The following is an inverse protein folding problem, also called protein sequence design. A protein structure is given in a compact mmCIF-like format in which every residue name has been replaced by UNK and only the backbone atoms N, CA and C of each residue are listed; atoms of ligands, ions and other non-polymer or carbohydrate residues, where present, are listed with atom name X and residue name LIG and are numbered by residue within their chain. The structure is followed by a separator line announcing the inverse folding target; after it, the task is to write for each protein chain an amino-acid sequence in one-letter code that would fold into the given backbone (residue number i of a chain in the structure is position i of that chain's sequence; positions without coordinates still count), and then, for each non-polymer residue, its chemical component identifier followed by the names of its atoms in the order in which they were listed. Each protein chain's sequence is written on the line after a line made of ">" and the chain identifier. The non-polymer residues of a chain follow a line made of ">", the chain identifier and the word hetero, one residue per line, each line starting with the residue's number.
data_IF_950434768864
#
_entry.id   IF_950434768864
#
_cell.length_a   1.000
_cell.length_b   1.000
_cell.length_c   1.000
_cell.angle_alpha   90.00
_cell.angle_beta   90.00
_cell.angle_gamma   90.00
#
_symmetry.space_group_name_H-M   'P 1'
#
loop_
_entity.id
_entity.type
_entity.pdbx_description
1 polymer ?
#
# COMPACT_ATOMS: atom_id res chain seq x y z
N UNK A 1 5.18 12.20 23.07
CA UNK A 1 6.08 11.50 22.18
C UNK A 1 6.61 11.75 20.68
N UNK A 2 7.58 11.87 20.37
CA UNK A 2 8.30 12.41 19.02
C UNK A 2 7.26 11.54 17.87
N UNK A 3 6.46 12.17 16.86
CA UNK A 3 5.89 11.62 15.61
C UNK A 3 7.25 11.41 15.06
N UNK A 4 7.33 10.03 14.36
CA UNK A 4 7.93 9.30 13.62
C UNK A 4 7.57 9.84 11.60
N UNK A 5 8.62 10.44 11.50
CA UNK A 5 8.76 10.49 9.55
C UNK A 5 8.77 9.22 9.07
N UNK A 6 7.82 8.74 8.10
CA UNK A 6 7.27 7.62 7.58
C UNK A 6 7.33 7.78 5.95
N UNK A 7 8.35 7.24 4.79
CA UNK A 7 7.83 7.03 3.82
C UNK A 7 7.08 5.86 3.41
N UNK A 8 6.75 5.57 2.82
CA UNK A 8 5.96 4.59 2.06
C UNK A 8 6.47 4.46 0.73
N UNK A 9 6.81 2.80 0.11
CA UNK A 9 7.16 2.83 -0.85
C UNK A 9 6.59 2.15 -1.50
N UNK A 10 6.01 2.26 -3.25
CA UNK A 10 5.11 1.52 -3.53
C UNK A 10 4.96 1.58 -5.25
N UNK A 11 3.72 0.93 -5.65
CA UNK A 11 3.57 1.53 -6.70
C UNK A 11 1.87 2.09 -7.08
N UNK A 12 1.30 2.75 -6.57
CA UNK A 12 0.20 3.20 -6.74
C UNK A 12 -1.38 1.61 -6.37
N UNK A 13 -0.66 1.31 -5.54
CA UNK A 13 -1.85 0.12 -4.66
C UNK A 13 -1.66 -0.11 -3.27
N UNK A 14 -0.79 -1.05 -3.08
CA UNK A 14 -0.76 -1.65 -1.45
C UNK A 14 -0.32 -0.40 -0.51
N UNK A 15 0.73 0.46 -1.22
CA UNK A 15 0.88 1.51 -0.27
C UNK A 15 -0.02 2.48 0.08
N UNK A 16 -1.10 2.71 -0.54
CA UNK A 16 -2.32 3.76 -0.64
C UNK A 16 -3.06 2.79 0.44
N UNK A 17 -2.97 1.41 0.45
CA UNK A 17 -3.99 0.54 1.39
C UNK A 17 -2.98 0.55 2.55
N UNK A 18 -1.95 0.47 2.44
CA UNK A 18 -1.02 0.56 4.15
C UNK A 18 -1.21 2.10 4.47
N UNK A 19 -1.10 3.12 4.03
CA UNK A 19 -1.31 4.15 4.39
C UNK A 19 -2.97 4.20 5.22
N UNK A 20 -3.86 4.26 4.59
CA UNK A 20 -5.12 4.09 4.88
C UNK A 20 -5.69 3.54 5.97
N UNK A 21 -4.72 1.94 6.58
CA UNK A 21 -5.10 1.59 7.39
C UNK A 21 -4.37 1.88 8.39
N UNK A 22 -3.62 2.12 8.61
CA UNK A 22 -2.43 2.00 9.90
C UNK A 22 -1.83 3.52 9.73
N UNK A 23 -1.75 4.09 9.00
CA UNK A 23 -1.19 6.01 8.95
C UNK A 23 -2.05 6.50 9.15
N UNK A 24 -2.97 6.42 8.18
CA UNK A 24 -4.38 7.74 8.45
C UNK A 24 -4.92 7.93 10.01
N UNK A 25 -4.69 9.18 10.26
CA UNK A 25 -5.23 9.97 11.28
C UNK A 25 -4.47 9.12 12.73
N UNK A 26 -3.21 8.27 12.84
CA UNK A 26 -2.61 8.33 13.56
C UNK A 26 -1.78 9.18 14.00
N UNK A 27 -1.91 9.89 14.92
CA UNK A 27 -1.01 10.64 15.53
C UNK A 27 1.07 10.62 15.74
N UNK A 28 0.44 9.00 15.60
CA UNK A 28 2.19 8.86 15.53
C UNK A 28 3.64 9.04 14.69
N UNK A 29 2.77 9.28 13.63
CA UNK A 29 3.25 8.87 12.42
C UNK A 29 2.94 10.25 11.19
N UNK A 30 3.83 10.60 11.03
CA UNK A 30 3.69 11.62 9.75
C UNK A 30 4.71 10.79 8.48
N UNK A 31 3.59 10.87 7.45
CA UNK A 31 3.86 10.43 6.07
C UNK A 31 4.73 11.14 5.56
N UNK A 32 5.52 11.62 5.43
CA UNK A 32 6.65 12.30 4.43
C UNK A 32 6.09 12.52 3.38
N UNK A 33 6.25 11.52 2.48
CA UNK A 33 6.01 11.32 1.11
C UNK A 33 5.83 9.60 0.78
N UNK A 34 5.28 8.99 -0.35
CA UNK A 34 5.42 8.44 -1.37
C UNK A 34 6.46 8.22 -2.04
N UNK A 35 7.06 7.17 -2.73
CA UNK A 35 7.17 6.92 -3.46
C UNK A 35 6.94 5.79 -4.61
N UNK A 36 6.94 6.08 -5.53
CA UNK A 36 6.79 5.14 -7.04
C UNK A 36 7.86 4.81 -8.14
N UNK A 37 8.29 3.59 -8.44
CA UNK A 37 8.93 3.01 -9.67
C UNK A 37 8.10 3.74 -10.56
N UNK A 38 9.26 4.16 -11.52
CA UNK A 38 7.86 4.65 -12.88
C UNK A 38 7.03 4.31 -12.90
N UNK A 39 5.98 5.12 -13.08
CA UNK A 39 4.42 5.29 -13.41
C UNK A 39 4.51 6.48 -14.38
N UNK A 40 4.29 6.57 -15.24
CA UNK A 40 3.79 7.42 -16.09
C UNK A 40 2.77 8.17 -16.01
N UNK A 41 3.44 9.49 -16.27
CA UNK A 41 2.94 10.74 -15.56
C UNK A 41 2.77 10.72 -13.77
N UNK A 42 3.85 10.20 -13.25
CA UNK A 42 3.42 10.48 -11.50
C UNK A 42 4.13 12.09 -11.12
N UNK A 43 4.65 12.57 -12.19
CA UNK A 43 5.42 14.14 -11.79
C UNK A 43 4.29 14.81 -11.02
N UNK A 44 4.72 15.34 -9.76
CA UNK A 44 4.06 16.56 -9.00
C UNK A 44 3.09 15.97 -8.28
N UNK A 45 2.44 14.44 -8.94
CA UNK A 45 1.35 13.73 -8.10
C UNK A 45 1.59 13.74 -6.81
N UNK A 46 0.09 13.79 -6.02
CA UNK A 46 0.21 13.89 -4.43
C UNK A 46 -1.01 13.09 -4.37
N UNK A 47 -0.89 12.21 -2.98
CA UNK A 47 -1.81 11.60 -2.87
C UNK A 47 -3.22 12.46 -1.71
N UNK A 48 -4.26 12.68 -2.42
CA UNK A 48 -5.29 13.69 -2.47
C UNK A 48 -5.71 13.87 -0.71
N UNK A 49 -5.82 15.05 -0.26
CA UNK A 49 -5.89 15.58 0.83
C UNK A 49 -7.24 15.43 1.41
N UNK A 50 -8.45 14.96 0.04
CA UNK A 50 -9.76 14.17 0.45
C UNK A 50 -9.50 12.65 1.26
N UNK A 51 -8.68 12.22 1.13
CA UNK A 51 -8.47 10.35 0.99
C UNK A 51 -7.20 10.75 2.37
N UNK A 52 -6.16 11.34 2.42
CA UNK A 52 -5.40 11.78 3.25
C UNK A 52 -6.03 12.10 5.17
N UNK A 53 -6.78 12.83 4.84
CA UNK A 53 -7.72 13.69 5.97
C UNK A 53 -6.86 14.82 5.85
N UNK A 54 -7.93 15.90 6.09
CA UNK A 54 -7.59 17.19 5.73
C UNK A 54 -6.77 18.04 7.03
N UNK A 55 -7.25 17.32 8.13
CA UNK A 55 -6.23 17.58 9.53
C UNK A 55 -4.81 17.40 9.37
N UNK A 56 -4.78 16.59 8.93
CA UNK A 56 -2.84 15.76 9.25
C UNK A 56 -2.54 16.49 7.50
N UNK A 57 -3.16 16.57 6.42
CA UNK A 57 -2.38 16.77 5.35
C UNK A 57 -3.18 17.20 4.51
N UNK A 58 -3.17 18.69 4.90
CA UNK A 58 -4.41 19.34 3.95
C UNK A 58 -3.94 19.53 2.39
N UNK A 59 -2.52 19.90 2.76
CA UNK A 59 -2.11 19.68 0.93
C UNK A 59 -1.78 18.38 0.32
N UNK A 60 -2.39 17.21 0.93
CA UNK A 60 -1.90 15.84 0.22
C UNK A 60 -0.58 15.59 0.98
N UNK A 61 -0.17 14.44 0.71
CA UNK A 61 0.97 13.94 0.78
C UNK A 61 1.56 13.41 -0.53
N UNK A 62 2.83 13.96 -1.16
CA UNK A 62 3.87 13.96 -1.91
C UNK A 62 4.23 12.79 -2.61
N UNK A 63 4.38 12.65 -3.87
CA UNK A 63 4.68 11.48 -4.76
C UNK A 63 5.69 11.66 -4.99
N UNK A 64 7.25 10.95 -5.03
CA UNK A 64 8.34 11.29 -5.79
C UNK A 64 8.72 9.89 -6.72
N UNK A 65 9.78 9.77 -7.58
CA UNK A 65 10.22 9.20 -7.87
C UNK A 65 10.90 8.14 -6.62
N UNK A 66 11.53 6.92 -6.92
CA UNK A 66 11.73 5.84 -5.95
C UNK A 66 13.21 6.38 -6.13
N UNK A 67 14.04 6.52 -7.07
CA UNK A 67 15.30 7.14 -7.48
C UNK A 67 15.92 8.20 -5.96
N UNK A 68 14.68 9.13 -5.75
CA UNK A 68 15.15 9.65 -4.63
C UNK A 68 15.00 9.41 -3.23
N UNK A 69 14.80 8.27 -2.95
CA UNK A 69 13.85 7.86 -1.79
C UNK A 69 15.55 8.06 -0.51
N UNK A 70 16.61 7.70 -1.14
CA UNK A 70 18.20 8.26 -0.46
C UNK A 70 17.84 10.02 0.21
N UNK A 71 17.92 10.77 -0.68
CA UNK A 71 17.96 11.88 -0.85
C UNK A 71 16.56 12.35 0.20
N UNK A 72 15.45 11.71 0.28
CA UNK A 72 14.07 11.97 1.02
C UNK A 72 14.18 11.92 2.45
N UNK A 73 15.17 10.15 2.27
CA UNK A 73 15.41 10.00 4.13
C UNK A 73 16.10 11.04 4.43
N UNK A 74 17.44 11.47 4.12
CA UNK A 74 17.93 12.38 4.89
C UNK A 74 17.42 13.93 4.95
N UNK A 75 16.58 14.26 3.65
CA UNK A 75 15.78 15.68 3.54
C UNK A 75 15.17 15.65 4.64
N UNK A 76 14.19 14.86 5.28
CA UNK A 76 12.88 14.90 6.13
C UNK A 76 12.71 13.97 7.30
N UNK A 77 14.27 13.65 7.37
CA UNK A 77 14.98 12.72 8.26
C UNK A 77 14.17 11.90 8.83
N UNK A 78 13.62 10.83 7.76
CA UNK A 78 13.02 9.80 8.05
C UNK A 78 12.62 8.88 8.68
N UNK A 79 11.85 8.60 9.37
CA UNK A 79 12.29 7.27 10.97
C UNK A 79 12.28 6.12 10.25
N UNK A 80 11.31 5.78 9.73
CA UNK A 80 10.68 4.84 8.62
C UNK A 80 10.86 4.39 7.17
N UNK A 81 10.90 3.67 6.78
CA UNK A 81 10.68 3.28 5.11
C UNK A 81 9.72 2.22 5.35
N UNK A 82 8.45 2.44 4.49
CA UNK A 82 7.73 1.14 4.78
C UNK A 82 7.46 0.69 3.01
N UNK A 83 7.94 -0.85 3.21
CA UNK A 83 8.36 -1.84 1.81
C UNK A 83 6.57 -2.18 1.35
N UNK A 84 5.87 -1.32 0.33
CA UNK A 84 4.83 -2.27 0.26
C UNK A 84 4.50 -2.54 -1.31
N UNK A 85 5.33 -3.24 -2.01
CA UNK A 85 5.54 -3.54 -3.19
C UNK A 85 5.27 -5.11 -2.73
N UNK A 86 4.59 -6.18 -3.91
CA UNK A 86 4.10 -7.48 -3.60
C UNK A 86 4.28 -8.38 -4.62
N UNK A 87 5.30 -8.56 -6.01
CA UNK A 87 5.63 -8.55 -6.98
C UNK A 87 6.86 -8.32 -7.66
N UNK A 88 8.35 -8.39 -6.44
CA UNK A 88 9.25 -8.17 -6.59
C UNK A 88 10.02 -9.43 -6.09
N UNK A 89 11.25 -10.01 -6.87
CA UNK A 89 11.94 -10.50 -6.79
C UNK A 89 12.79 -10.32 -4.84
N UNK A 90 12.89 -11.08 -4.22
CA UNK A 90 13.38 -11.04 -2.62
C UNK A 90 14.95 -10.33 -2.98
N UNK A 91 15.30 -10.66 -3.85
CA UNK A 91 17.22 -9.80 -3.94
C UNK A 91 16.72 -8.12 -3.76
N UNK A 92 16.04 -7.90 -4.84
CA UNK A 92 15.29 -6.42 -4.98
C UNK A 92 14.86 -5.35 -3.57
N UNK A 93 14.41 -6.70 -3.02
CA UNK A 93 13.27 -5.97 -1.51
C UNK A 93 15.10 -5.90 -0.38
N UNK A 94 15.95 -6.92 -0.41
CA UNK A 94 17.14 -6.96 0.44
C UNK A 94 17.78 -5.74 0.42
N UNK A 95 18.23 -5.64 -0.91
CA UNK A 95 19.27 -4.45 -1.64
C UNK A 95 18.24 -3.05 -1.45
N UNK A 96 17.29 -2.85 -1.54
CA UNK A 96 16.55 -1.55 -1.21
C UNK A 96 17.20 -1.51 0.91
N UNK A 97 16.57 -2.88 1.48
CA UNK A 97 16.49 -2.52 2.62
C UNK A 97 17.83 -2.34 3.50
N UNK A 98 19.11 -2.55 2.81
CA UNK A 98 20.57 -2.06 3.14
C UNK A 98 20.47 -1.08 2.41
N UNK A 99 20.29 -0.27 1.77
CA UNK A 99 20.35 0.75 1.29
C UNK A 99 19.30 2.12 1.88
N UNK A 100 18.35 1.29 2.75
CA UNK A 100 17.75 2.36 3.34
C UNK A 100 18.33 2.44 4.68
N UNK A 101 18.24 1.34 5.00
CA UNK A 101 19.06 1.08 6.80
C UNK A 101 20.76 2.13 6.66
N UNK A 102 21.57 1.88 5.40
CA UNK A 102 22.36 2.04 5.36
C UNK A 102 22.48 4.09 5.36
N UNK A 103 21.37 4.63 4.63
CA UNK A 103 21.25 5.64 4.92
C UNK A 103 20.48 6.56 6.49
N UNK A 104 19.72 5.50 7.34
CA UNK A 104 19.85 5.77 8.77
C UNK A 104 18.25 5.63 8.77
N UNK A 105 17.49 4.89 8.24
CA UNK A 105 16.41 4.65 8.08
C UNK A 105 15.79 3.44 8.58
N UNK A 106 15.10 2.63 8.99
CA UNK A 106 14.20 1.70 9.81
C UNK A 106 13.70 1.02 8.15
N UNK A 107 14.16 -0.37 7.66
CA UNK A 107 13.37 -0.61 6.83
C UNK A 107 12.26 -1.60 7.01
N UNK A 108 11.24 -1.13 6.81
CA UNK A 108 9.84 -2.64 7.39
C UNK A 108 9.23 -2.86 6.15
N UNK A 109 8.80 -4.54 6.89
CA UNK A 109 7.73 -4.79 6.32
C UNK A 109 6.21 -5.33 6.83
N UNK A 110 4.92 -4.68 6.27
CA UNK A 110 3.89 -5.03 7.08
C UNK A 110 3.31 -6.19 7.15
N UNK A 111 3.03 -6.46 8.20
CA UNK A 111 1.81 -7.59 8.28
C UNK A 111 0.81 -7.81 8.56
N UNK A 112 0.46 -9.01 8.02
CA UNK A 112 -1.37 -8.80 7.72
C UNK A 112 -2.24 -8.37 8.43
N UNK A 113 -2.24 -8.56 10.08
CA UNK A 113 -2.68 -8.09 11.24
C UNK A 113 -2.70 -6.50 11.10
N UNK A 114 -1.64 -5.88 10.15
CA UNK A 114 -1.72 -4.07 10.58
C UNK A 114 -1.86 -4.00 9.16
N UNK A 115 -2.48 -4.43 8.26
CA UNK A 115 -2.80 -3.80 6.80
C UNK A 115 -4.16 -4.70 6.49
N UNK A 116 -4.47 -5.95 6.86
CA UNK A 116 -6.16 -6.48 6.50
C UNK A 116 -7.42 -5.30 7.09
N UNK A 117 -8.09 -5.43 6.27
CA UNK A 117 -9.66 -4.78 6.31
C UNK A 117 -10.29 -5.91 7.25
N UNK A 118 -10.75 -5.15 8.35
CA UNK A 118 -11.72 -6.27 8.70
C UNK A 118 -13.11 -5.83 8.57
N UNK A 119 -13.75 -7.35 8.13
CA UNK A 119 -14.92 -7.18 7.83
C UNK A 119 -16.20 -7.95 8.52
N UNK A 120 -17.10 -7.63 8.36
CA UNK A 120 -17.84 -7.79 9.24
C UNK A 120 -19.01 -8.74 8.51
N UNK A 121 -18.28 -9.41 7.63
CA UNK A 121 -19.18 -10.16 6.29
C UNK A 121 -18.21 -11.44 6.20
N UNK A 122 -18.68 -12.84 6.07
CA UNK A 122 -17.45 -13.91 5.46
C UNK A 122 -16.93 -13.22 4.08
N UNK A 123 -15.78 -13.22 3.87
CA UNK A 123 -15.13 -13.34 3.04
C UNK A 123 -14.49 -14.27 2.17
N UNK A 124 -14.76 -14.44 1.02
CA UNK A 124 -14.13 -15.84 0.11
C UNK A 124 -13.08 -15.12 -1.16
N UNK A 125 -12.20 -15.26 -0.76
CA UNK A 125 -10.74 -14.50 -1.78
C UNK A 125 -10.60 -16.26 -2.42
N UNK A 126 -10.35 -15.35 -4.08
CA UNK A 126 -10.35 -16.65 -5.25
C UNK A 126 -8.94 -16.21 -5.87
N UNK A 127 -8.30 -17.18 -5.43
CA UNK A 127 -6.38 -17.46 -5.88
C UNK A 127 -6.03 -17.88 -6.78
N UNK A 128 -5.58 -17.64 -7.59
CA UNK A 128 -4.66 -18.28 -9.02
C UNK A 128 -3.15 -18.72 -8.82
N UNK A 129 -2.69 -19.48 -9.21
CA UNK A 129 -1.06 -19.63 -9.25
C UNK A 129 -0.41 -18.64 -10.52
N UNK A 130 -1.45 -18.61 -11.33
CA UNK A 130 -0.85 -18.01 -12.62
C UNK A 130 -2.16 -16.98 -13.10
N UNK A 131 -1.80 -15.74 -14.04
CA UNK A 131 -2.92 -14.99 -14.61
C UNK A 131 -3.61 -15.87 -15.69
N UNK A 132 -4.38 -15.65 -16.13
CA UNK A 132 -5.68 -16.80 -16.67
C UNK A 132 -5.94 -18.10 -16.13
N UNK A 133 -5.30 -18.54 -14.68
CA UNK A 133 -6.06 -19.18 -14.28
C UNK A 133 -7.29 -19.73 -13.09
N UNK A 134 -8.21 -18.92 -14.29
CA UNK A 134 -9.60 -18.97 -14.17
C UNK A 134 -10.52 -18.75 -12.67
N UNK A 135 -9.77 -17.57 -12.21
CA UNK A 135 -10.32 -17.03 -11.13
C UNK A 135 -11.88 -16.15 -11.33
N UNK A 136 -12.04 -15.32 -12.37
CA UNK A 136 -13.32 -15.03 -12.58
C UNK A 136 -14.23 -16.06 -12.74
N UNK A 137 -13.72 -17.19 -13.34
CA UNK A 137 -15.21 -18.57 -13.51
C UNK A 137 -15.12 -19.09 -12.28
N UNK A 138 -14.44 -19.39 -11.58
CA UNK A 138 -14.39 -19.73 -10.25
C UNK A 138 -15.08 -19.06 -9.50
N UNK A 139 -14.73 -17.93 -9.30
CA UNK A 139 -15.73 -16.59 -8.48
C UNK A 139 -17.37 -16.69 -8.88
N UNK A 140 -17.36 -16.72 -10.37
CA UNK A 140 -19.12 -16.56 -10.83
C UNK A 140 -19.23 -18.15 -10.18
N UNK A 141 -18.88 -19.28 -10.65
CA UNK A 141 -19.35 -20.25 -10.09
C UNK A 141 -19.69 -20.04 -8.47
N UNK A 142 -18.76 -19.56 -7.87
CA UNK A 142 -18.97 -19.71 -6.29
C UNK A 142 -20.14 -18.78 -6.01
N UNK A 143 -19.96 -17.62 -6.37
CA UNK A 143 -21.64 -16.74 -6.18
C UNK A 143 -22.91 -17.27 -6.73
N UNK A 144 -22.82 -18.43 -7.85
CA UNK A 144 -24.10 -18.93 -8.18
C UNK A 144 -24.45 -19.84 -7.12
N UNK A 145 -23.85 -21.13 -6.87
CA UNK A 145 -24.30 -22.01 -5.63
C UNK A 145 -24.61 -20.94 -4.06
N UNK A 146 -23.88 -19.87 -4.02
CA UNK A 146 -24.41 -19.40 -2.72
C UNK A 146 -25.34 -18.63 -2.85
N UNK A 147 -25.54 -18.18 -4.33
CA UNK A 147 -27.43 -17.52 -4.36
C UNK A 147 -27.91 -18.81 -4.53
N UNK A 148 -28.19 -19.63 -5.17
CA UNK A 148 -29.04 -20.90 -5.11
C UNK A 148 -29.49 -21.53 -3.88
N UNK A 149 -28.14 -20.80 -2.74
CA UNK A 149 -28.92 -21.18 -1.00
C UNK A 149 -29.32 -20.21 -0.59
N UNK A 150 -29.64 -19.01 -1.35
CA UNK A 150 -30.48 -18.12 -0.85
C UNK A 150 -29.79 -16.64 -0.10
N UNK A 151 -28.16 -16.75 -0.37
CA UNK A 151 -27.42 -16.06 0.44
C UNK A 151 -27.67 -14.86 -0.60
N UNK A 152 -27.20 -13.56 0.08
CA UNK A 152 -27.14 -12.25 -0.46
C UNK A 152 -25.59 -12.09 -0.27
N UNK A 153 -25.40 -12.26 -2.12
CA UNK A 153 -23.43 -11.89 -2.49
C UNK A 153 -22.75 -10.76 -2.85
N UNK A 154 -21.83 -10.08 -2.82
CA UNK A 154 -21.53 -9.22 -3.35
C UNK A 154 -19.99 -9.37 -4.37
N UNK A 155 -19.42 -9.34 -5.45
CA UNK A 155 -18.42 -9.23 -5.50
C UNK A 155 -17.81 -8.37 -5.53
N UNK A 156 -16.46 -8.06 -4.56
CA UNK A 156 -15.48 -7.20 -4.74
C UNK A 156 -14.23 -7.36 -5.72
N UNK A 157 -14.02 -6.19 -6.31
CA UNK A 157 -13.15 -6.48 -7.79
C UNK A 157 -11.79 -5.05 -6.94
N UNK A 158 -10.90 -5.79 -7.45
CA UNK A 158 -9.37 -4.38 -7.45
C UNK A 158 -9.85 -3.48 -8.93
N UNK A 159 -9.82 -2.81 -9.21
CA UNK A 159 -10.43 -2.17 -10.00
C UNK A 159 -8.68 -1.77 -10.99
N UNK A 160 -8.31 -2.70 -11.72
CA UNK A 160 -7.16 -2.86 -13.03
C UNK A 160 -7.60 -1.99 -14.00
N UNK A 161 -6.61 -0.98 -14.27
CA UNK A 161 -7.04 -0.25 -15.97
C UNK A 161 -7.09 -0.90 -16.80
#
# INVERSE_FOLDING_TARGET
>A
MKKKNVIIIGAAGRDFHNFNMYFRGNESYNVVAFTAAQIPDIDDKKYPAELAGKKQYPQGIPIYAQDDLLKLIKKHKVDECIFAYSDVPYQYVMDLASQVNAAGADFKLMGLETTMLKSTKPVIATGAVRTGGGKSEASRRIVDELKALGLKVIAIRHPMP
#
